data_IF_102432139739
#
_entry.id   IF_102432139739
#
_cell.length_a   1.000
_cell.length_b   1.000
_cell.length_c   1.000
_cell.angle_alpha   90.00
_cell.angle_beta   90.00
_cell.angle_gamma   90.00
#
_symmetry.space_group_name_H-M   'P 1'
#
loop_
_entity.id
_entity.type
_entity.pdbx_description
1 polymer ?
#
# COMPACT_ATOMS: atom_id res chain seq x y z
N UNK A 1 -9.66 5.89 4.96
CA UNK A 1 -8.21 6.09 5.81
C UNK A 1 -7.53 6.86 4.94
N UNK A 2 -6.68 7.62 5.08
CA UNK A 2 -5.75 7.92 4.41
C UNK A 2 -4.75 6.70 3.85
N UNK A 3 -4.19 7.33 2.81
CA UNK A 3 -3.58 5.70 2.03
C UNK A 3 -2.27 5.51 2.91
N UNK A 4 -1.59 5.95 3.51
CA UNK A 4 -1.00 5.85 4.57
C UNK A 4 -1.08 4.83 5.53
N UNK A 5 -2.30 5.23 6.44
CA UNK A 5 -2.93 4.38 7.48
C UNK A 5 -3.04 3.07 6.86
N UNK A 6 -3.81 3.12 5.48
CA UNK A 6 -4.25 2.01 4.88
C UNK A 6 -2.80 0.75 4.79
N UNK A 7 -1.76 1.14 3.94
CA UNK A 7 -0.66 0.72 3.70
C UNK A 7 0.10 0.14 5.36
N UNK A 8 0.18 0.91 6.25
CA UNK A 8 0.26 0.78 7.27
C UNK A 8 -0.66 -0.67 7.74
N UNK A 9 -1.62 -0.28 7.80
CA UNK A 9 -2.76 -1.65 8.23
C UNK A 9 -2.46 -3.21 7.64
N UNK A 10 -2.27 -3.01 6.18
CA UNK A 10 -2.10 -3.72 5.50
C UNK A 10 -0.67 -4.38 5.98
N UNK A 11 0.46 -4.14 6.03
CA UNK A 11 1.90 -4.52 6.73
C UNK A 11 2.04 -4.99 8.19
N UNK A 12 0.58 -3.86 9.16
CA UNK A 12 1.23 -5.01 10.13
C UNK A 12 0.16 -5.91 10.69
N UNK A 13 -1.26 -5.96 9.89
CA UNK A 13 -1.70 -7.33 9.89
C UNK A 13 -1.15 -8.32 9.51
N UNK A 14 -0.03 -8.52 8.39
CA UNK A 14 0.74 -9.57 8.05
C UNK A 14 1.71 -9.74 8.90
N UNK A 15 1.78 -8.61 9.84
CA UNK A 15 3.57 -9.09 10.47
C UNK A 15 4.40 -8.81 9.61
N UNK A 16 4.53 -7.98 9.05
CA UNK A 16 5.29 -8.20 8.19
C UNK A 16 6.63 -6.65 8.04
N UNK A 17 7.92 -7.16 7.97
CA UNK A 17 8.19 -5.49 8.00
C UNK A 17 8.43 -4.80 6.44
N UNK A 18 8.86 -3.63 6.47
CA UNK A 18 8.68 -2.80 5.55
C UNK A 18 9.22 -3.19 4.24
N UNK A 19 10.50 -3.86 4.49
CA UNK A 19 11.32 -4.57 3.33
C UNK A 19 10.74 -5.80 2.84
N UNK A 20 10.66 -6.50 3.73
CA UNK A 20 9.66 -7.78 2.92
C UNK A 20 7.77 -7.22 2.06
N UNK A 21 7.34 -6.19 2.64
CA UNK A 21 6.13 -5.54 1.87
C UNK A 21 6.44 -4.84 0.34
N UNK A 22 7.83 -4.47 0.70
CA UNK A 22 8.55 -3.88 -0.83
C UNK A 22 8.51 -5.04 -1.23
N UNK A 23 9.09 -5.92 -0.97
CA UNK A 23 9.79 -7.12 -2.16
C UNK A 23 8.30 -7.94 -2.68
N UNK A 24 7.52 -8.11 -1.41
CA UNK A 24 5.99 -8.79 -1.84
C UNK A 24 5.29 -7.83 -3.42
N UNK A 25 5.50 -6.37 -3.38
CA UNK A 25 4.80 -5.43 -3.98
C UNK A 25 5.92 -5.21 -5.20
N UNK A 26 6.77 -6.03 -5.48
CA UNK A 26 7.73 -5.63 -5.96
C UNK A 26 8.33 -4.16 -6.27
N UNK A 27 8.63 -3.37 -4.87
CA UNK A 27 9.13 -2.07 -5.48
C UNK A 27 10.18 -1.74 -3.95
N UNK A 28 10.97 -1.04 -4.23
CA UNK A 28 12.10 -0.45 -3.03
C UNK A 28 11.51 0.12 -1.77
N UNK A 29 12.40 -0.34 -0.81
CA UNK A 29 11.92 0.07 0.80
C UNK A 29 11.55 1.46 0.73
N UNK A 30 12.68 2.19 0.19
CA UNK A 30 12.04 3.93 0.25
C UNK A 30 10.72 4.22 -0.29
N UNK A 31 10.15 3.55 -1.32
CA UNK A 31 8.95 3.55 -1.79
C UNK A 31 7.69 3.52 -0.07
N UNK A 32 7.88 2.31 0.22
CA UNK A 32 7.31 1.97 1.05
C UNK A 32 7.33 2.96 2.17
N UNK A 33 8.43 2.82 2.50
CA UNK A 33 8.71 3.96 3.61
C UNK A 33 8.21 5.37 3.26
N UNK A 34 8.23 5.98 2.20
CA UNK A 34 7.62 7.10 1.83
C UNK A 34 5.91 7.27 2.03
N UNK A 35 5.31 5.57 1.61
CA UNK A 35 4.03 5.56 1.41
C UNK A 35 3.51 5.64 3.01
N UNK A 36 4.11 5.12 4.22
CA UNK A 36 3.82 4.69 5.55
C UNK A 36 4.36 6.38 6.33
N UNK A 37 5.27 7.48 5.45
CA UNK A 37 5.49 8.74 6.12
C UNK A 37 4.35 9.77 5.54
N UNK A 38 3.50 9.47 4.90
CA UNK A 38 2.75 10.49 3.96
C UNK A 38 3.30 11.33 3.22
N UNK A 39 4.95 10.39 2.35
CA UNK A 39 5.34 11.33 1.61
C UNK A 39 4.71 11.32 0.07
N UNK A 40 4.92 10.14 -0.10
CA UNK A 40 3.97 10.43 -1.31
C UNK A 40 2.62 9.05 -1.58
N UNK A 41 1.95 9.37 -2.40
CA UNK A 41 0.99 7.76 -2.64
C UNK A 41 1.14 7.41 -4.43
N UNK A 42 0.70 5.98 -4.07
CA UNK A 42 1.06 5.19 -5.40
C UNK A 42 0.25 5.68 -6.44
N UNK A 43 0.67 5.45 -8.01
CA UNK A 43 0.01 5.79 -8.80
C UNK A 43 -1.32 4.68 -9.18
N UNK A 44 -1.81 5.19 -10.17
CA UNK A 44 -3.10 3.96 -10.20
C UNK A 44 -2.93 2.36 -10.55
N UNK A 45 -1.53 2.31 -11.31
CA UNK A 45 -1.01 0.63 -11.57
C UNK A 45 -0.51 0.35 -10.19
N UNK A 46 0.15 0.89 -9.65
CA UNK A 46 0.81 0.26 -8.10
C UNK A 46 -0.42 0.03 -7.36
N UNK A 47 -1.73 1.20 -7.25
CA UNK A 47 -2.52 0.83 -6.53
C UNK A 47 -3.13 -0.08 -6.65
N UNK A 48 -3.62 -0.74 -7.98
CA UNK A 48 -4.22 -1.34 -8.71
C UNK A 48 -3.39 -3.35 -8.05
N UNK A 49 -1.65 -3.30 -8.16
CA UNK A 49 -1.16 -4.28 -7.64
C UNK A 49 -1.23 -4.32 -6.07
N UNK A 50 -1.46 -3.10 -5.02
CA UNK A 50 -1.67 -3.86 -4.06
C UNK A 50 -2.69 -4.48 -3.73
N UNK A 51 -3.84 -3.37 -3.74
CA UNK A 51 -5.49 -4.58 -4.30
C UNK A 51 -5.10 -5.49 -4.31
N UNK A 52 -4.41 -6.25 -5.36
CA UNK A 52 -4.50 -7.71 -5.78
C UNK A 52 -3.63 -8.14 -4.80
N UNK A 53 -2.63 -7.53 -4.29
CA UNK A 53 -2.55 -8.36 -2.34
C UNK A 53 -2.89 -8.49 -1.73
N UNK A 54 -3.52 -7.64 -1.59
CA UNK A 54 -4.26 -7.65 0.13
C UNK A 54 -5.68 -8.41 -0.93
N UNK A 55 -6.41 -8.79 -2.05
CA UNK A 55 -7.27 -9.60 -2.00
C UNK A 55 -6.42 -11.44 -1.88
N UNK A 56 -5.57 -11.18 -2.30
CA UNK A 56 -4.81 -12.53 -2.27
C UNK A 56 -4.61 -13.40 -1.27
N UNK A 57 -4.22 -11.93 -0.12
CA UNK A 57 -4.14 -12.45 1.18
C UNK A 57 -5.10 -12.13 2.03
N UNK A 58 -6.40 -12.24 1.50
CA UNK A 58 -8.19 -12.50 2.32
C UNK A 58 -7.89 -11.12 3.28
N UNK A 59 -7.22 -10.08 2.96
CA UNK A 59 -7.25 -8.87 3.83
C UNK A 59 -8.31 -7.82 3.11
N UNK A 60 -8.95 -6.97 3.42
CA UNK A 60 -9.45 -5.37 3.29
C UNK A 60 -8.60 -4.40 3.11
N UNK A 61 -8.86 -3.62 2.02
CA UNK A 61 -7.83 -2.96 1.57
C UNK A 61 -8.64 -1.45 1.50
N UNK A 62 -8.67 -0.61 2.55
CA UNK A 62 -9.71 0.47 2.68
C UNK A 62 -9.42 2.14 2.21
N UNK A 63 -8.87 1.93 1.27
CA UNK A 63 -8.17 3.50 0.47
C UNK A 63 -8.84 3.60 -0.67
N UNK A 64 -9.53 4.08 -0.97
CA UNK A 64 -10.59 5.00 -1.93
C UNK A 64 -9.47 6.42 -2.65
N UNK A 65 -8.77 6.45 -3.67
CA UNK A 65 -8.28 7.98 -4.43
C UNK A 65 -9.51 8.75 -4.98
N UNK A 66 -9.26 9.95 -4.23
CA UNK A 66 -10.44 11.28 -4.89
C UNK A 66 -10.84 10.89 -6.41
N UNK A 67 -12.47 10.41 -6.66
CA UNK A 67 -12.18 10.29 -8.06
C UNK A 67 -11.95 11.34 -9.45
N UNK A 68 -11.48 12.63 -8.67
CA UNK A 68 -11.88 14.25 -9.08
C UNK A 68 -10.35 14.26 -9.77
N UNK A 69 -9.50 13.82 -10.39
CA UNK A 69 -8.23 13.81 -10.84
C UNK A 69 -8.26 13.15 -12.73
N UNK A 70 -9.92 13.89 -13.31
CA UNK A 70 -9.68 13.76 -14.63
C UNK A 70 -9.12 14.80 -15.86
#
# INVERSE_FOLDING_TARGET
>A
MDFADAILNVRTSLRISQQQLAADLEVSYATVNRWENRRTVPNKMTLNVIRQYCHSNHMKFDYEPDSNVQ
#
